data_IF_875426936000
#
_entry.id   IF_875426936000
#
_cell.length_a   1.000
_cell.length_b   1.000
_cell.length_c   1.000
_cell.angle_alpha   90.00
_cell.angle_beta   90.00
_cell.angle_gamma   90.00
#
_symmetry.space_group_name_H-M   'P 1'
#
loop_
_entity.id
_entity.type
_entity.pdbx_description
1 polymer ?
#
# COMPACT_ATOMS: atom_id res chain seq x y z
N UNK A 1 -39.20 7.02 -8.50
CA UNK A 1 -40.45 5.60 -8.05
C UNK A 1 -39.02 5.01 -7.23
N UNK A 2 -38.85 5.25 -6.24
CA UNK A 2 -38.48 4.67 -4.97
C UNK A 2 -39.02 3.36 -4.37
N UNK A 3 -37.91 2.79 -4.11
CA UNK A 3 -38.19 1.18 -3.28
C UNK A 3 -39.24 0.31 -3.31
N UNK A 4 -39.06 -1.11 -3.43
CA UNK A 4 -39.61 -2.25 -3.50
C UNK A 4 -39.30 -3.33 -3.48
N UNK A 5 -37.96 -3.62 -2.93
CA UNK A 5 -37.35 -4.96 -2.60
C UNK A 5 -36.82 -4.79 -1.19
N UNK A 6 -37.35 -4.27 0.27
CA UNK A 6 -37.15 -5.04 1.12
C UNK A 6 -38.44 -5.05 1.75
N UNK A 7 -38.88 -6.16 1.34
CA UNK A 7 -39.94 -7.71 2.07
C UNK A 7 -39.72 -8.59 1.66
N UNK A 8 -39.13 -9.46 1.51
CA UNK A 8 -39.81 -10.67 1.44
C UNK A 8 -39.33 -11.52 2.90
N UNK A 9 -40.98 -12.05 3.76
CA UNK A 9 -40.35 -12.56 5.04
C UNK A 9 -39.71 -13.81 4.77
N UNK A 10 -38.43 -13.60 5.28
CA UNK A 10 -37.53 -14.44 6.67
C UNK A 10 -38.49 -15.53 6.67
N UNK A 11 -38.49 -16.78 6.66
CA UNK A 11 -38.68 -18.01 7.01
C UNK A 11 -37.40 -18.25 8.40
N UNK A 12 -37.30 -17.81 8.99
CA UNK A 12 -36.48 -18.22 10.45
C UNK A 12 -36.65 -19.52 10.30
N UNK A 13 -35.77 -19.92 9.94
CA UNK A 13 -35.74 -21.60 10.00
C UNK A 13 -35.59 -21.80 11.25
N UNK A 14 -36.33 -22.85 12.33
CA UNK A 14 -36.39 -23.19 13.37
C UNK A 14 -35.60 -24.05 14.18
N UNK A 15 -34.46 -23.95 13.35
CA UNK A 15 -33.57 -25.25 13.83
C UNK A 15 -32.27 -24.10 14.23
N UNK A 16 -32.38 -23.06 14.09
CA UNK A 16 -31.51 -21.78 14.52
C UNK A 16 -32.44 -20.81 16.07
N UNK A 17 -33.63 -21.18 16.46
CA UNK A 17 -33.89 -20.03 17.32
C UNK A 17 -33.43 -20.59 18.67
N UNK A 18 -32.96 -21.62 18.91
CA UNK A 18 -32.46 -21.96 20.31
C UNK A 18 -30.81 -21.06 20.29
N UNK A 19 -29.64 -21.00 19.59
CA UNK A 19 -28.36 -20.37 19.88
C UNK A 19 -28.34 -19.12 19.91
N UNK A 20 -28.19 -17.84 20.99
CA UNK A 20 -28.04 -16.96 21.12
C UNK A 20 -26.73 -16.22 20.82
N UNK A 21 -25.63 -16.51 19.93
CA UNK A 21 -24.36 -17.04 19.94
C UNK A 21 -24.22 -16.83 18.33
N UNK A 22 -24.60 -17.36 17.27
CA UNK A 22 -24.68 -17.63 16.16
C UNK A 22 -24.31 -16.40 15.05
N UNK A 23 -23.36 -16.02 14.07
CA UNK A 23 -22.82 -14.82 13.75
C UNK A 23 -23.90 -14.40 12.61
N UNK A 24 -24.71 -13.46 12.46
CA UNK A 24 -25.52 -13.43 11.03
C UNK A 24 -24.80 -14.26 9.64
N UNK A 25 -23.58 -13.82 9.57
CA UNK A 25 -22.97 -14.80 8.64
C UNK A 25 -23.30 -16.83 8.77
N UNK A 26 -23.39 -17.03 10.16
CA UNK A 26 -23.56 -18.23 10.24
C UNK A 26 -24.81 -18.87 9.61
N UNK A 27 -26.02 -18.01 9.99
CA UNK A 27 -27.23 -17.93 9.31
C UNK A 27 -27.40 -18.26 7.89
N UNK A 28 -26.58 -17.32 7.40
CA UNK A 28 -26.84 -17.51 5.88
C UNK A 28 -25.68 -18.30 5.42
N UNK A 29 -25.10 -19.05 5.90
CA UNK A 29 -24.11 -20.61 5.30
C UNK A 29 -25.31 -21.39 5.24
N UNK A 30 -25.92 -21.83 6.67
CA UNK A 30 -26.84 -22.72 6.75
C UNK A 30 -28.47 -22.31 6.20
N UNK A 31 -28.38 -20.96 5.44
CA UNK A 31 -29.47 -21.26 4.68
C UNK A 31 -29.58 -21.56 2.77
N UNK A 32 -28.24 -20.94 2.51
CA UNK A 32 -27.33 -21.16 1.24
C UNK A 32 -27.11 -22.87 1.06
N UNK A 33 -26.89 -23.78 1.61
CA UNK A 33 -26.91 -24.48 1.84
C UNK A 33 -27.84 -25.65 1.97
N UNK A 34 -28.91 -25.35 2.54
CA UNK A 34 -30.47 -25.55 2.36
C UNK A 34 -31.06 -25.48 0.79
N UNK A 35 -30.68 -23.92 0.22
CA UNK A 35 -31.42 -23.53 -0.56
C UNK A 35 -30.77 -24.32 -1.99
N UNK A 36 -29.31 -25.02 -1.86
CA UNK A 36 -28.68 -25.78 -2.42
C UNK A 36 -29.17 -27.47 -2.57
N UNK A 37 -29.77 -27.99 -1.65
CA UNK A 37 -30.91 -28.83 -1.34
C UNK A 37 -31.87 -29.35 -2.07
N UNK A 38 -32.49 -28.11 -2.43
CA UNK A 38 -33.41 -28.09 -3.32
C UNK A 38 -33.14 -27.11 -4.33
N UNK A 39 -32.37 -26.69 -4.65
CA UNK A 39 -31.81 -26.70 -6.12
C UNK A 39 -30.28 -26.93 -6.52
N UNK A 40 -30.14 -27.87 -6.70
CA UNK A 40 -28.63 -28.37 -7.05
C UNK A 40 -28.21 -28.07 -7.93
N UNK A 41 -27.37 -26.90 -7.94
CA UNK A 41 -26.58 -26.46 -8.95
C UNK A 41 -26.29 -25.06 -9.39
N UNK A 42 -27.52 -23.92 -8.63
CA UNK A 42 -27.52 -22.62 -8.91
C UNK A 42 -26.54 -22.22 -8.86
N UNK A 43 -25.75 -21.28 -9.85
CA UNK A 43 -24.29 -20.61 -9.77
C UNK A 43 -24.74 -19.23 -8.64
N UNK A 44 -26.32 -18.92 -8.25
CA UNK A 44 -26.08 -17.69 -7.65
C UNK A 44 -26.23 -18.10 -6.09
N UNK A 45 -26.82 -18.94 -5.65
CA UNK A 45 -26.20 -19.76 -4.20
C UNK A 45 -25.19 -20.09 -4.15
N UNK A 46 -24.30 -20.82 -4.96
CA UNK A 46 -23.15 -21.32 -4.84
C UNK A 46 -22.07 -19.99 -4.71
N UNK A 47 -22.36 -18.77 -5.41
CA UNK A 47 -21.33 -17.87 -4.74
C UNK A 47 -21.79 -17.03 -3.48
N UNK A 48 -23.20 -17.06 -3.02
CA UNK A 48 -24.14 -16.57 -1.73
C UNK A 48 -22.97 -17.48 -1.03
N UNK A 49 -22.91 -19.10 -0.84
CA UNK A 49 -22.33 -19.98 -0.29
C UNK A 49 -20.81 -19.47 0.22
N UNK A 50 -20.49 -19.23 -1.13
CA UNK A 50 -18.79 -19.14 -0.85
C UNK A 50 -18.39 -17.87 -0.92
N UNK A 51 -18.89 -16.80 -0.62
CA UNK A 51 -18.85 -15.11 -0.01
C UNK A 51 -19.52 -15.26 2.01
N UNK A 52 -19.90 -16.27 2.02
CA UNK A 52 -20.14 -16.63 3.63
C UNK A 52 -18.90 -17.27 3.94
N UNK A 53 -18.43 -18.64 3.74
CA UNK A 53 -17.30 -19.12 3.71
C UNK A 53 -16.11 -18.17 3.70
N UNK A 54 -15.96 -17.52 3.25
CA UNK A 54 -15.29 -16.02 3.01
C UNK A 54 -15.04 -15.78 4.13
N UNK A 55 -16.00 -15.01 4.70
CA UNK A 55 -16.03 -13.72 5.48
C UNK A 55 -16.13 -14.83 7.09
N UNK A 56 -16.31 -16.18 7.10
CA UNK A 56 -15.49 -16.69 8.17
C UNK A 56 -14.33 -17.48 8.25
N UNK A 57 -13.74 -17.10 7.02
CA UNK A 57 -12.40 -17.61 7.09
C UNK A 57 -12.23 -19.00 6.40
N UNK A 58 -12.79 -19.85 5.90
CA UNK A 58 -12.51 -20.82 5.18
C UNK A 58 -12.53 -20.33 3.24
N UNK A 59 -11.35 -20.73 3.61
CA UNK A 59 -10.82 -20.35 2.12
C UNK A 59 -10.87 -21.60 1.26
N UNK A 60 -10.52 -22.52 1.88
CA UNK A 60 -10.52 -23.78 0.78
C UNK A 60 -11.93 -24.31 0.37
N UNK A 61 -13.06 -24.16 1.16
CA UNK A 61 -14.20 -24.52 0.51
C UNK A 61 -15.04 -23.26 -0.16
N UNK A 62 -14.52 -22.17 0.04
CA UNK A 62 -14.90 -20.94 -0.60
C UNK A 62 -14.54 -21.22 -2.11
N UNK A 63 -12.67 -21.80 -2.20
CA UNK A 63 -12.58 -21.49 -3.44
C UNK A 63 -13.33 -22.47 -4.28
N UNK A 64 -13.64 -23.71 -3.66
CA UNK A 64 -14.24 -25.08 -4.26
C UNK A 64 -16.10 -24.63 -4.68
N UNK A 65 -16.56 -23.59 -3.99
CA UNK A 65 -17.64 -23.28 -4.62
C UNK A 65 -17.45 -22.36 -5.12
N UNK A 66 -16.68 -21.61 -5.54
CA UNK A 66 -16.76 -20.53 -6.52
C UNK A 66 -16.36 -20.96 -8.06
N UNK A 67 -15.33 -22.17 -8.14
CA UNK A 67 -14.69 -22.82 -9.19
C UNK A 67 -16.25 -23.96 -9.67
N UNK A 68 -17.21 -24.38 -8.72
CA UNK A 68 -18.33 -24.86 -9.08
C UNK A 68 -19.18 -24.33 -9.21
N UNK A 69 -19.18 -23.04 -9.09
CA UNK A 69 -20.25 -21.88 -9.95
C UNK A 69 -19.50 -21.48 -11.34
N UNK A 70 -18.10 -21.69 -11.79
CA UNK A 70 -18.14 -21.40 -12.82
C UNK A 70 -18.09 -22.71 -13.95
N UNK A 71 -17.96 -23.57 -13.22
CA UNK A 71 -17.65 -25.24 -14.02
C UNK A 71 -18.56 -24.90 -15.66
N UNK A 72 -20.24 -24.70 -14.73
CA UNK A 72 -21.39 -24.88 -16.01
C UNK A 72 -20.79 -23.33 -16.68
N UNK A 73 -21.00 -22.21 -16.06
CA UNK A 73 -20.63 -20.83 -17.13
C UNK A 73 -19.68 -20.21 -16.63
N UNK A 74 -18.36 -20.31 -17.53
CA UNK A 74 -16.97 -19.46 -17.85
C UNK A 74 -17.29 -17.87 -17.49
N UNK A 75 -18.09 -17.50 -18.30
CA UNK A 75 -18.67 -16.12 -18.39
C UNK A 75 -19.82 -15.46 -17.31
N UNK A 76 -19.48 -16.32 -16.32
CA UNK A 76 -20.38 -15.80 -14.92
C UNK A 76 -19.50 -14.07 -14.24
N UNK A 77 -19.89 -13.20 -14.47
CA UNK A 77 -19.21 -12.33 -14.02
C UNK A 77 -18.97 -12.26 -12.45
N UNK A 78 -20.27 -12.61 -11.72
CA UNK A 78 -20.30 -12.45 -9.78
C UNK A 78 -19.84 -14.00 -9.67
N UNK A 79 -19.38 -14.89 -10.35
CA UNK A 79 -18.73 -16.23 -9.98
C UNK A 79 -16.77 -15.87 -10.25
N UNK A 80 -16.58 -14.66 -11.46
CA UNK A 80 -15.14 -15.18 -11.57
C UNK A 80 -14.96 -14.01 -10.78
N UNK A 81 -15.22 -12.84 -10.02
CA UNK A 81 -15.39 -11.99 -8.93
C UNK A 81 -15.02 -12.43 -7.53
N UNK A 82 -16.32 -13.31 -7.51
CA UNK A 82 -15.48 -14.24 -6.39
C UNK A 82 -14.56 -15.22 -6.15
N UNK A 83 -14.18 -16.10 -7.16
CA UNK A 83 -12.72 -16.45 -7.67
C UNK A 83 -11.85 -15.84 -7.22
N UNK A 84 -11.76 -14.73 -7.92
CA UNK A 84 -10.63 -13.75 -7.59
C UNK A 84 -10.51 -13.12 -6.29
N UNK A 85 -11.65 -12.59 -5.54
CA UNK A 85 -11.79 -12.72 -4.18
C UNK A 85 -11.41 -13.42 -3.16
N UNK A 86 -11.50 -14.78 -3.34
CA UNK A 86 -10.91 -15.89 -2.39
C UNK A 86 -9.59 -16.05 -2.77
N UNK A 87 -8.93 -16.47 -4.31
CA UNK A 87 -7.79 -16.10 -4.39
C UNK A 87 -6.56 -15.07 -3.77
N UNK A 88 -7.20 -14.00 -3.59
CA UNK A 88 -6.86 -12.86 -2.99
C UNK A 88 -6.98 -12.71 -1.44
N UNK A 89 -7.46 -13.15 -0.90
CA UNK A 89 -7.74 -14.06 0.15
C UNK A 89 -7.10 -14.93 0.85
N UNK A 90 -6.59 -15.28 -0.03
CA UNK A 90 -5.05 -16.98 0.51
C UNK A 90 -4.34 -16.35 -0.11
N UNK A 91 -3.36 -15.27 -0.50
CA UNK A 91 -2.50 -14.34 -0.63
C UNK A 91 -2.01 -15.31 -2.35
N UNK A 92 -2.77 -15.87 -2.70
CA UNK A 92 -2.26 -15.90 -4.63
C UNK A 92 -2.45 -14.67 -5.42
N UNK A 93 -2.05 -13.73 -5.20
CA UNK A 93 -1.94 -12.38 -5.92
C UNK A 93 -2.32 -12.13 -7.45
N UNK A 94 -1.07 -13.28 -8.15
CA UNK A 94 -0.94 -13.37 -9.34
C UNK A 94 -1.94 -14.35 -9.76
N UNK A 95 -2.81 -15.34 -9.30
CA UNK A 95 -3.87 -15.60 -10.06
C UNK A 95 -5.07 -14.85 -9.40
N UNK A 96 -5.25 -14.09 -8.30
CA UNK A 96 -6.42 -13.01 -8.41
C UNK A 96 -5.95 -12.21 -9.92
N UNK A 97 -5.14 -11.23 -10.10
CA UNK A 97 -5.15 -10.35 -10.78
C UNK A 97 -5.48 -11.41 -11.88
N UNK A 98 -5.17 -12.13 -12.38
CA UNK A 98 -5.46 -13.04 -13.78
C UNK A 98 -7.40 -13.27 -13.31
N UNK A 99 -7.91 -13.58 -12.85
CA UNK A 99 -9.23 -13.20 -12.73
C UNK A 99 -10.10 -12.40 -12.65
N UNK A 100 -9.06 -11.54 -12.11
CA UNK A 100 -10.15 -9.76 -12.21
C UNK A 100 -9.74 -8.96 -13.22
N UNK A 101 -8.41 -9.60 -14.23
CA UNK A 101 -8.73 -8.73 -15.23
C UNK A 101 -9.46 -10.05 -16.51
N UNK A 102 -9.75 -10.88 -16.56
CA UNK A 102 -10.93 -11.83 -17.07
C UNK A 102 -11.81 -11.21 -16.90
N UNK A 103 -12.39 -10.98 -15.51
CA UNK A 103 -14.03 -10.48 -15.44
C UNK A 103 -14.27 -9.06 -15.42
N UNK A 104 -13.06 -8.40 -16.00
CA UNK A 104 -13.29 -6.81 -16.35
C UNK A 104 -13.24 -7.06 -17.55
N UNK A 105 -12.48 -7.70 -18.81
CA UNK A 105 -12.94 -8.11 -20.07
C UNK A 105 -14.22 -7.94 -20.53
N UNK A 106 -15.31 -8.71 -19.50
CA UNK A 106 -16.50 -9.54 -19.59
C UNK A 106 -17.30 -7.84 -19.25
N UNK A 107 -17.28 -7.09 -18.26
CA UNK A 107 -17.91 -6.49 -17.74
C UNK A 107 -16.78 -5.09 -17.62
N UNK A 108 -16.66 -4.61 -18.69
CA UNK A 108 -15.77 -2.90 -17.86
C UNK A 108 -16.27 -1.77 -17.24
N UNK A 109 -17.72 -1.70 -17.14
CA UNK A 109 -18.55 -0.93 -16.27
C UNK A 109 -18.27 -1.02 -15.23
N UNK A 110 -18.09 -2.39 -14.21
CA UNK A 110 -18.18 -2.70 -13.15
C UNK A 110 -16.96 -2.32 -12.44
N UNK A 111 -17.43 -1.18 -11.89
CA UNK A 111 -16.21 -0.60 -10.22
C UNK A 111 -15.06 -1.72 -9.70
N UNK A 112 -15.61 -2.78 -9.60
CA UNK A 112 -15.32 -3.88 -8.34
C UNK A 112 -14.10 -4.42 -8.85
N UNK A 113 -14.27 -4.59 -10.06
CA UNK A 113 -12.84 -5.16 -10.43
C UNK A 113 -11.90 -4.65 -11.06
N UNK A 114 -12.05 -3.34 -11.29
CA UNK A 114 -10.79 -2.10 -11.16
C UNK A 114 -10.09 -2.14 -10.24
N UNK A 115 -10.96 -1.85 -9.08
CA UNK A 115 -10.59 -2.25 -7.62
C UNK A 115 -9.83 -3.39 -7.13
N UNK A 116 -10.26 -4.20 -7.54
CA UNK A 116 -9.57 -5.74 -7.05
C UNK A 116 -8.25 -5.87 -8.12
N UNK A 117 -8.13 -4.79 -9.37
CA UNK A 117 -7.06 -5.38 -10.27
C UNK A 117 -5.54 -4.51 -9.17
N UNK A 118 -6.02 -3.36 -8.82
CA UNK A 118 -5.54 -2.61 -8.26
C UNK A 118 -5.04 -2.96 -6.92
N UNK A 119 -5.82 -3.41 -6.14
CA UNK A 119 -5.52 -4.27 -4.77
C UNK A 119 -4.51 -5.33 -4.92
N UNK A 120 -4.37 -6.38 -6.00
CA UNK A 120 -3.93 -7.17 -6.68
C UNK A 120 -2.43 -6.66 -7.22
N UNK A 121 -2.36 -5.92 -7.63
CA UNK A 121 -1.14 -5.36 -8.31
C UNK A 121 -0.31 -4.67 -7.21
N UNK A 122 -0.98 -3.63 -6.14
CA UNK A 122 -0.09 -3.09 -5.14
C UNK A 122 0.31 -4.41 -3.91
N UNK A 123 -0.27 -5.59 -3.99
CA UNK A 123 -0.09 -6.25 -3.08
C UNK A 123 1.05 -7.13 -3.66
N UNK A 124 1.15 -7.63 -5.17
CA UNK A 124 2.23 -7.75 -5.84
C UNK A 124 3.61 -6.87 -5.98
N UNK A 125 3.27 -5.76 -5.83
CA UNK A 125 4.03 -4.78 -6.26
C UNK A 125 5.07 -4.77 -4.66
N UNK A 126 4.22 -4.75 -3.33
CA UNK A 126 4.96 -4.81 -2.02
C UNK A 126 5.94 -6.26 -1.99
N UNK A 127 5.23 -6.71 -2.61
CA UNK A 127 5.66 -8.19 -2.33
C UNK A 127 6.80 -8.54 -3.34
N UNK A 128 7.53 -7.92 -4.25
CA UNK A 128 8.49 -8.28 -5.32
C UNK A 128 9.09 -7.22 -5.52
N UNK A 129 8.59 -6.03 -5.32
CA UNK A 129 8.97 -5.16 -6.04
C UNK A 129 8.62 -4.30 -6.83
N UNK A 130 8.60 -3.26 -7.21
CA UNK A 130 8.46 -2.78 -8.83
C UNK A 130 9.50 -3.51 -9.71
N UNK A 131 9.17 -3.79 -10.95
CA UNK A 131 10.16 -4.45 -12.08
C UNK A 131 11.53 -3.64 -12.15
N UNK A 132 11.00 -2.39 -12.15
CA UNK A 132 12.12 -1.16 -12.26
C UNK A 132 13.57 -1.59 -11.14
N UNK A 133 13.03 -1.63 -10.04
CA UNK A 133 13.66 -2.34 -8.46
C UNK A 133 14.76 -3.71 -9.16
N UNK A 134 14.12 -4.42 -9.30
CA UNK A 134 15.01 -6.38 -9.78
C UNK A 134 16.04 -5.78 -11.37
N UNK A 135 17.23 -5.13 -10.83
CA UNK A 135 17.84 -5.42 -11.92
C UNK A 135 18.72 -6.98 -12.08
N UNK A 136 17.59 -7.77 -12.60
CA UNK A 136 18.32 -9.25 -13.54
C UNK A 136 20.04 -9.49 -13.80
N UNK A 137 20.39 -9.24 -12.87
CA UNK A 137 22.28 -9.20 -13.50
C UNK A 137 22.21 -11.12 -14.01
N UNK A 138 22.38 -11.28 -14.97
CA UNK A 138 22.69 -12.28 -15.78
C UNK A 138 24.29 -12.61 -15.40
N UNK A 139 24.69 -13.00 -14.48
CA UNK A 139 25.89 -13.27 -14.07
C UNK A 139 26.30 -14.82 -13.73
N UNK A 140 26.13 -15.26 -15.24
CA UNK A 140 26.81 -16.72 -15.40
C UNK A 140 26.39 -16.57 -16.90
N UNK A 141 27.71 -17.47 -17.73
CA UNK A 141 27.31 -17.86 -19.12
C UNK A 141 26.27 -18.50 -19.70
N UNK A 142 25.52 -17.49 -20.59
CA UNK A 142 24.27 -17.62 -20.84
C UNK A 142 24.53 -17.78 -22.28
N UNK A 143 25.94 -17.65 -23.00
CA UNK A 143 25.91 -17.55 -24.40
C UNK A 143 25.59 -19.07 -24.76
N UNK A 144 25.80 -20.28 -24.51
CA UNK A 144 25.53 -21.98 -24.14
C UNK A 144 24.06 -21.68 -24.60
N UNK A 145 23.14 -21.09 -23.95
CA UNK A 145 21.85 -21.21 -24.22
C UNK A 145 21.23 -20.86 -25.74
N UNK A 146 21.63 -19.56 -25.47
CA UNK A 146 21.25 -18.84 -27.04
C UNK A 146 21.48 -19.62 -28.66
N UNK A 147 22.60 -20.33 -28.52
CA UNK A 147 22.92 -20.64 -29.90
C UNK A 147 22.14 -22.25 -30.28
N UNK A 148 21.93 -22.45 -28.24
CA UNK A 148 21.07 -23.81 -28.72
C UNK A 148 19.43 -23.08 -28.90
N UNK A 149 18.89 -22.07 -28.49
CA UNK A 149 17.36 -21.60 -28.91
C UNK A 149 17.31 -21.65 -30.37
N UNK A 150 18.25 -20.62 -30.63
CA UNK A 150 17.74 -20.65 -32.34
C UNK A 150 17.58 -22.09 -33.12
N UNK A 151 18.33 -22.49 -32.76
CA UNK A 151 18.20 -24.39 -33.43
C UNK A 151 17.04 -24.88 -32.76
N UNK A 152 16.24 -24.74 -31.45
CA UNK A 152 15.68 -25.56 -31.15
C UNK A 152 13.64 -24.58 -31.85
N UNK A 153 14.36 -23.42 -32.18
CA UNK A 153 12.92 -22.87 -32.56
C UNK A 153 12.92 -23.22 -34.28
N UNK A 154 13.92 -23.35 -34.57
CA UNK A 154 13.36 -24.45 -35.95
C UNK A 154 13.25 -25.22 -36.30
N UNK A 155 13.25 -26.14 -35.22
CA UNK A 155 12.91 -27.29 -34.93
C UNK A 155 11.55 -28.27 -34.64
N UNK A 156 10.20 -26.90 -34.36
CA UNK A 156 9.52 -27.13 -33.12
C UNK A 156 7.84 -26.66 -33.84
N UNK A 157 8.08 -27.45 -35.39
CA UNK A 157 7.16 -27.87 -35.70
C UNK A 157 6.69 -28.92 -35.47
N UNK A 158 6.39 -30.05 -34.57
CA UNK A 158 6.19 -31.09 -34.61
C UNK A 158 6.16 -32.08 -33.11
N UNK A 159 5.33 -32.23 -32.05
CA UNK A 159 4.93 -33.39 -31.63
C UNK A 159 4.88 -33.03 -30.37
N UNK A 160 3.94 -33.12 -29.28
CA UNK A 160 3.45 -33.72 -27.98
C UNK A 160 4.54 -33.73 -26.78
N UNK A 161 3.01 -33.95 -25.78
CA UNK A 161 4.05 -33.85 -24.26
C UNK A 161 3.60 -35.23 -24.34
N UNK A 162 5.07 -35.14 -22.82
CA UNK A 162 5.13 -36.30 -21.98
C UNK A 162 4.13 -35.84 -20.68
N UNK A 163 4.26 -37.19 -19.88
CA UNK A 163 3.86 -37.57 -18.57
C UNK A 163 4.44 -37.15 -17.40
N UNK A 164 3.53 -37.10 -16.13
CA UNK A 164 3.82 -36.93 -14.86
C UNK A 164 4.65 -38.08 -14.68
N UNK A 165 6.09 -37.86 -13.74
CA UNK A 165 6.79 -38.45 -12.99
C UNK A 165 6.78 -38.04 -11.35
N UNK A 166 6.74 -39.64 -10.82
CA UNK A 166 6.96 -39.07 -9.10
C UNK A 166 8.19 -39.05 -8.28
N UNK A 167 8.59 -37.61 -7.88
CA UNK A 167 10.00 -37.93 -6.98
C UNK A 167 10.02 -38.39 -5.78
N UNK A 168 10.04 -39.57 -5.79
CA UNK A 168 10.57 -39.95 -4.44
C UNK A 168 11.39 -39.09 -3.31
N UNK A 169 10.90 -38.85 -2.44
CA UNK A 169 11.63 -37.66 -0.67
C UNK A 169 12.88 -39.20 -0.54
N UNK A 170 13.72 -38.96 -1.12
CA UNK A 170 15.21 -38.95 -0.23
C UNK A 170 14.89 -38.02 0.91
N UNK A 171 15.15 -38.31 2.45
CA UNK A 171 15.62 -38.17 3.44
C UNK A 171 17.07 -37.16 3.13
N UNK A 172 17.02 -36.09 3.01
CA UNK A 172 17.99 -34.94 3.35
C UNK A 172 18.17 -34.27 4.27
N UNK A 173 18.68 -33.66 5.34
CA UNK A 173 18.36 -32.92 6.39
C UNK A 173 18.54 -31.49 5.53
N UNK A 174 17.92 -30.71 6.54
CA UNK A 174 18.06 -29.37 6.51
C UNK A 174 19.21 -28.96 6.22
N UNK A 175 19.91 -28.20 4.86
CA UNK A 175 20.70 -27.76 4.69
C UNK A 175 20.96 -26.21 5.09
N UNK A 176 21.63 -26.13 6.65
CA UNK A 176 21.82 -25.33 7.85
C UNK A 176 22.97 -24.62 7.11
N UNK A 177 22.41 -23.10 7.02
CA UNK A 177 22.92 -21.57 6.96
C UNK A 177 23.59 -20.83 7.85
N UNK A 178 25.08 -21.22 8.20
CA UNK A 178 25.76 -20.63 9.23
C UNK A 178 25.41 -19.13 9.91
N UNK A 179 25.34 -18.34 8.60
CA UNK A 179 25.52 -16.78 8.83
C UNK A 179 23.97 -16.58 9.19
N UNK A 180 22.78 -17.30 9.26
CA UNK A 180 21.35 -17.39 9.71
C UNK A 180 21.12 -17.83 10.94
N UNK A 181 21.81 -18.62 11.42
CA UNK A 181 21.78 -19.16 12.51
C UNK A 181 22.82 -18.33 13.26
N UNK A 182 23.70 -17.86 12.81
CA UNK A 182 24.25 -16.55 14.10
C UNK A 182 23.41 -15.51 14.00
N UNK A 183 22.63 -14.94 12.93
CA UNK A 183 22.08 -14.21 12.87
C UNK A 183 20.89 -14.38 14.05
N UNK A 184 20.64 -15.35 14.27
CA UNK A 184 19.27 -16.00 14.97
C UNK A 184 19.38 -16.28 16.70
N UNK A 185 20.72 -16.62 16.73
CA UNK A 185 21.21 -16.99 18.05
C UNK A 185 21.79 -16.01 18.59
N UNK A 186 22.42 -15.29 18.14
CA UNK A 186 22.83 -13.93 18.38
C UNK A 186 24.52 -14.34 19.50
N UNK A 187 24.49 -14.15 20.35
CA UNK A 187 25.69 -14.25 21.61
C UNK A 187 25.39 -15.87 21.62
N UNK A 188 24.13 -16.79 21.99
CA UNK A 188 24.23 -17.75 22.17
C UNK A 188 24.59 -18.74 20.87
N UNK A 189 25.29 -18.51 20.00
CA UNK A 189 25.84 -18.72 19.13
C UNK A 189 27.28 -19.48 19.22
N UNK A 190 27.95 -18.64 19.99
CA UNK A 190 29.38 -19.09 20.68
C UNK A 190 29.31 -20.26 21.31
N UNK A 191 27.74 -20.29 21.92
CA UNK A 191 28.18 -21.41 22.56
C UNK A 191 27.52 -22.83 22.02
N UNK A 192 27.01 -22.76 21.02
CA UNK A 192 26.61 -23.64 20.20
C UNK A 192 27.63 -23.98 19.52
N UNK A 193 28.71 -23.39 19.15
CA UNK A 193 30.43 -23.66 18.10
C UNK A 193 31.12 -24.25 19.33
N UNK A 194 30.84 -23.81 20.39
CA UNK A 194 31.95 -24.00 21.73
C UNK A 194 31.48 -26.03 22.29
N UNK A 195 30.18 -26.49 22.17
CA UNK A 195 29.79 -27.47 22.58
C UNK A 195 29.55 -28.77 21.59
N UNK A 196 29.49 -28.13 19.86
CA UNK A 196 29.64 -28.60 18.35
C UNK A 196 31.26 -28.81 18.38
N UNK A 197 32.43 -28.05 19.00
CA UNK A 197 33.79 -28.09 19.40
C UNK A 197 33.95 -29.61 20.15
N UNK A 198 32.98 -29.17 21.62
CA UNK A 198 33.22 -30.59 22.74
C UNK A 198 33.25 -31.58 22.48
N UNK A 199 31.85 -31.47 21.48
CA UNK A 199 31.47 -33.04 21.00
C UNK A 199 32.72 -33.93 20.53
N UNK A 200 33.49 -32.90 19.88
CA UNK A 200 34.79 -33.64 18.99
C UNK A 200 36.14 -34.56 20.04
N UNK A 201 35.85 -34.39 21.32
CA UNK A 201 36.69 -34.73 22.32
C UNK A 201 36.33 -35.98 22.63
N UNK A 202 36.58 -37.03 22.16
CA UNK A 202 36.51 -38.18 22.57
C UNK A 202 36.90 -38.32 24.02
N UNK A 203 38.05 -38.11 24.32
CA UNK A 203 37.92 -38.80 25.95
C UNK A 203 37.14 -38.12 26.94
N UNK A 204 36.55 -37.09 26.52
CA UNK A 204 35.61 -36.52 27.38
C UNK A 204 34.03 -36.87 27.12
N UNK A 205 33.82 -37.01 26.19
CA UNK A 205 32.69 -38.23 26.06
C UNK A 205 32.64 -39.75 26.58
N UNK A 206 33.78 -40.50 27.07
CA UNK A 206 33.62 -41.60 27.65
C UNK A 206 33.45 -41.33 29.22
N UNK A 207 33.53 -40.04 29.85
CA UNK A 207 33.08 -39.91 30.98
C UNK A 207 32.14 -39.53 31.46
N UNK A 208 31.23 -40.44 32.43
CA UNK A 208 29.99 -40.48 33.19
C UNK A 208 30.14 -39.33 34.76
N UNK A 209 29.09 -38.33 34.24
CA UNK A 209 28.61 -38.06 35.84
C UNK A 209 27.99 -38.62 36.87
N UNK A 210 28.43 -38.38 37.96
CA UNK A 210 27.98 -38.84 39.65
C UNK A 210 26.97 -39.13 39.97
N UNK A 211 25.57 -39.09 38.13
CA UNK A 211 24.09 -39.41 38.40
C UNK A 211 23.91 -40.61 37.03
N UNK A 212 24.99 -40.81 36.57
CA UNK A 212 24.82 -41.94 35.48
C UNK A 212 24.20 -41.26 34.28
N UNK A 213 24.04 -40.26 34.34
CA UNK A 213 23.79 -39.21 32.49
C UNK A 213 25.95 -39.31 32.10
N UNK A 214 25.75 -39.58 30.74
CA UNK A 214 27.34 -39.47 29.58
C UNK A 214 27.23 -37.68 29.81
N UNK A 215 28.34 -37.16 29.74
CA UNK A 215 28.43 -35.62 29.14
C UNK A 215 27.84 -35.63 28.07
N UNK A 216 28.35 -36.48 27.53
CA UNK A 216 27.50 -36.63 25.56
C UNK A 216 26.03 -36.37 25.78
N UNK A 217 25.33 -37.04 26.65
CA UNK A 217 23.97 -36.74 26.45
C UNK A 217 23.47 -35.20 27.02
N UNK A 218 24.61 -34.73 27.84
CA UNK A 218 24.07 -33.44 27.99
C UNK A 218 24.65 -32.02 26.52
N UNK A 219 25.54 -32.52 26.28
CA UNK A 219 25.91 -31.69 24.93
C UNK A 219 24.86 -31.69 23.83
N UNK A 220 24.39 -33.34 23.93
CA UNK A 220 23.16 -33.34 23.15
C UNK A 220 21.84 -32.41 23.37
N UNK A 221 21.59 -32.60 24.25
CA UNK A 221 20.73 -31.96 25.09
C UNK A 221 20.88 -30.03 24.78
N UNK A 222 21.38 -29.70 24.73
CA UNK A 222 22.39 -28.20 24.80
C UNK A 222 21.99 -27.80 23.63
N UNK A 223 22.52 -28.72 22.32
CA UNK A 223 22.63 -28.58 20.97
C UNK A 223 21.42 -28.46 20.36
N UNK A 224 20.75 -29.44 20.70
CA UNK A 224 19.04 -29.75 20.76
C UNK A 224 18.21 -28.59 21.29
N UNK A 225 18.43 -27.92 22.62
CA UNK A 225 17.72 -26.87 22.87
C UNK A 225 18.23 -25.79 22.13
N UNK A 226 19.21 -25.41 21.49
CA UNK A 226 19.86 -24.28 20.60
C UNK A 226 19.11 -24.10 19.52
N UNK A 227 19.10 -25.82 18.80
CA UNK A 227 18.35 -25.68 17.32
C UNK A 227 17.20 -25.70 17.25
N UNK A 228 16.08 -26.20 17.97
CA UNK A 228 14.87 -26.16 18.27
C UNK A 228 14.34 -24.11 18.89
N UNK A 229 15.42 -23.54 19.69
CA UNK A 229 15.26 -22.05 19.62
C UNK A 229 15.22 -21.72 18.36
N UNK A 230 16.65 -22.07 17.77
CA UNK A 230 17.09 -21.59 16.27
C UNK A 230 15.62 -21.90 15.31
N UNK A 231 14.93 -22.38 15.21
CA UNK A 231 13.49 -22.37 14.64
C UNK A 231 12.61 -22.27 15.02
N UNK A 232 12.05 -21.79 16.56
CA UNK A 232 11.36 -21.14 17.14
C UNK A 232 11.54 -19.34 16.44
N UNK A 233 12.98 -19.26 16.36
CA UNK A 233 13.16 -17.89 15.83
C UNK A 233 12.78 -17.72 14.53
N UNK A 234 13.21 -18.72 13.81
CA UNK A 234 13.02 -18.46 12.46
C UNK A 234 11.36 -18.35 12.09
N UNK A 235 10.91 -19.00 12.87
CA UNK A 235 9.20 -18.84 12.62
C UNK A 235 8.63 -17.83 12.82
N UNK A 236 9.74 -16.79 13.95
CA UNK A 236 9.07 -15.73 14.26
C UNK A 236 9.23 -14.67 13.76
N UNK A 237 10.44 -14.51 13.14
CA UNK A 237 11.38 -13.46 12.45
C UNK A 237 12.00 -14.14 10.94
N UNK A 238 11.02 -14.25 10.05
CA UNK A 238 11.20 -15.04 8.51
C UNK A 238 11.90 -13.97 8.30
N UNK A 239 12.92 -14.16 7.07
CA UNK A 239 13.82 -13.85 6.00
C UNK A 239 13.14 -12.70 6.11
N UNK A 240 11.96 -12.23 5.36
CA UNK A 240 11.06 -11.11 4.90
C UNK A 240 11.34 -9.99 6.21
N UNK A 241 10.92 -10.24 7.20
CA UNK A 241 10.77 -9.44 8.76
C UNK A 241 11.88 -9.36 8.72
N UNK A 242 13.21 -9.94 8.87
CA UNK A 242 14.48 -9.49 9.55
C UNK A 242 15.08 -8.61 8.23
N UNK A 243 14.98 -8.92 6.83
CA UNK A 243 15.55 -7.65 5.76
C UNK A 243 14.57 -6.52 5.99
N UNK A 244 13.63 -6.39 6.35
CA UNK A 244 13.04 -5.22 6.93
C UNK A 244 13.23 -4.65 7.72
N UNK A 245 13.15 -5.29 8.49
CA UNK A 245 14.23 -4.49 10.17
C UNK A 245 15.21 -3.48 9.54
N UNK A 246 15.84 -4.97 8.80
CA UNK A 246 17.51 -4.27 8.17
C UNK A 246 17.22 -2.75 7.84
N UNK A 247 16.20 -2.82 6.95
CA UNK A 247 15.86 -1.71 6.32
C UNK A 247 15.52 -0.56 6.43
N UNK A 248 14.57 -0.78 7.77
CA UNK A 248 14.19 0.12 8.36
C UNK A 248 15.14 0.73 9.20
N UNK A 249 16.01 0.15 9.71
CA UNK A 249 17.06 0.40 10.71
C UNK A 249 18.37 1.09 9.92
N UNK A 250 18.06 0.99 8.70
CA UNK A 250 19.38 1.74 7.83
C UNK A 250 18.27 2.98 6.96
N UNK A 251 17.19 2.90 6.32
CA UNK A 251 16.12 4.35 6.27
C UNK A 251 16.14 5.20 7.61
N UNK A 252 16.49 4.75 9.03
CA UNK A 252 16.16 5.57 10.09
C UNK A 252 17.76 5.84 10.51
N UNK A 253 18.72 5.84 9.65
CA UNK A 253 19.82 6.48 9.93
C UNK A 253 20.49 7.31 8.33
N UNK A 254 19.79 7.85 7.31
CA UNK A 254 19.47 8.42 6.49
C UNK A 254 19.15 9.96 7.15
N UNK A 255 20.23 10.62 6.41
CA UNK A 255 19.63 12.29 7.47
C UNK A 255 18.40 12.75 6.53
N UNK A 256 18.10 14.01 6.94
CA UNK A 256 16.68 14.19 7.40
C UNK A 256 16.14 14.29 5.00
N UNK A 257 15.14 12.87 4.91
CA UNK A 257 14.58 13.31 3.85
C UNK A 257 14.34 14.31 3.08
N UNK A 258 15.03 14.57 2.18
CA UNK A 258 15.06 15.88 1.73
C UNK A 258 13.48 15.22 0.35
N UNK A 259 12.26 16.37 0.90
CA UNK A 259 10.87 16.33 0.36
C UNK A 259 11.41 16.44 -1.29
N UNK A 260 10.46 15.39 -1.58
CA UNK A 260 10.45 15.12 -3.01
C UNK A 260 9.52 16.36 -3.49
N UNK A 261 10.11 16.59 -4.66
CA UNK A 261 9.49 17.61 -5.69
C UNK A 261 8.16 17.43 -5.67
N UNK A 262 7.46 16.18 -5.86
CA UNK A 262 6.26 16.25 -6.67
C UNK A 262 5.16 16.26 -5.74
N UNK A 263 6.05 15.80 -4.14
CA UNK A 263 4.97 16.10 -2.91
C UNK A 263 4.77 17.43 -2.87
N UNK A 264 5.96 18.25 -2.72
CA UNK A 264 5.90 19.62 -2.44
C UNK A 264 5.14 20.66 -3.16
N UNK A 265 5.08 20.24 -4.50
CA UNK A 265 4.07 21.00 -5.57
C UNK A 265 2.06 20.60 -5.29
N UNK A 266 2.15 19.10 -4.99
CA UNK A 266 1.50 18.55 -4.93
C UNK A 266 0.80 19.68 -3.39
N UNK A 267 1.35 19.61 -2.52
CA UNK A 267 0.87 20.32 -1.33
C UNK A 267 0.39 21.76 -1.53
N UNK A 268 1.11 22.78 -2.33
CA UNK A 268 1.42 23.64 -3.00
C UNK A 268 0.13 23.86 -3.50
N UNK A 269 -0.23 23.30 -4.34
CA UNK A 269 -1.87 23.08 -5.33
C UNK A 269 -2.83 22.94 -4.36
N UNK A 270 -2.82 21.83 -3.82
CA UNK A 270 -4.06 22.00 -3.18
C UNK A 270 -4.23 22.95 -1.98
N UNK A 271 -3.12 23.41 -0.84
CA UNK A 271 -3.29 24.50 -0.12
C UNK A 271 -3.85 25.43 -0.60
N UNK A 272 -3.68 25.93 -2.07
CA UNK A 272 -3.72 27.10 -3.10
C UNK A 272 -5.74 26.83 -3.23
N UNK A 273 -6.03 25.76 -3.98
CA UNK A 273 -7.30 25.56 -4.30
C UNK A 273 -8.28 25.57 -2.75
N UNK A 274 -7.71 25.15 -1.24
CA UNK A 274 -8.38 25.16 0.14
C UNK A 274 -8.38 26.88 0.09
N UNK A 275 -7.23 27.53 0.16
CA UNK A 275 -7.49 29.02 0.21
C UNK A 275 -8.62 29.79 -0.91
N UNK A 276 -8.72 29.55 -2.20
CA UNK A 276 -9.87 29.72 -3.04
C UNK A 276 -11.20 29.45 -2.80
N UNK A 277 -11.23 28.05 -2.02
CA UNK A 277 -12.10 27.91 -1.97
C UNK A 277 -13.15 27.97 -0.56
N UNK A 278 -12.32 28.70 0.64
CA UNK A 278 -12.76 29.18 2.07
C UNK A 278 -13.44 30.87 0.96
N UNK A 279 -12.18 31.34 0.25
CA UNK A 279 -12.49 33.13 -0.05
C UNK A 279 -14.19 32.68 -0.77
N UNK A 280 -14.50 32.12 -1.69
CA UNK A 280 -15.71 31.54 -2.44
C UNK A 280 -16.54 31.26 -1.45
N UNK A 281 -16.58 30.70 -0.18
CA UNK A 281 -17.41 30.14 0.83
C UNK A 281 -17.56 31.11 1.57
N UNK A 282 -17.42 32.61 1.16
CA UNK A 282 -17.68 33.25 2.72
C UNK A 282 -17.47 33.05 3.75
N UNK A 283 -16.21 32.58 4.33
CA UNK A 283 -15.63 32.01 5.16
C UNK A 283 -14.09 32.93 5.10
N UNK A 284 -13.68 34.24 4.86
CA UNK A 284 -12.57 35.28 4.67
C UNK A 284 -11.24 34.60 5.59
N UNK A 285 -11.84 34.63 7.25
CA UNK A 285 -11.27 34.41 8.08
C UNK A 285 -10.29 32.83 8.52
N UNK A 286 -11.24 31.99 7.55
CA UNK A 286 -10.64 30.57 7.47
C UNK A 286 -9.45 30.85 6.44
N UNK A 287 -9.21 31.43 5.25
CA UNK A 287 -8.68 31.50 4.20
C UNK A 287 -7.50 32.59 4.57
N UNK A 288 -7.85 33.33 5.53
CA UNK A 288 -6.76 34.22 5.97
C UNK A 288 -5.72 33.18 7.19
N UNK A 289 -6.32 32.77 7.79
CA UNK A 289 -5.42 31.72 8.60
C UNK A 289 -4.74 30.62 8.16
N UNK A 290 -5.58 30.18 6.73
CA UNK A 290 -4.40 29.00 5.70
C UNK A 290 -3.89 29.84 5.06
N UNK A 291 -4.26 30.56 4.56
CA UNK A 291 -2.89 31.43 3.98
C UNK A 291 -1.45 31.91 4.77
N UNK A 292 -1.68 32.26 6.01
CA UNK A 292 -0.87 32.79 6.74
C UNK A 292 -0.02 31.77 7.24
N UNK A 293 -0.78 30.32 7.02
CA UNK A 293 -0.20 28.70 8.07
C UNK A 293 0.53 28.65 6.73
N UNK A 294 0.10 28.64 5.18
CA UNK A 294 0.95 27.89 4.26
C UNK A 294 2.51 28.79 4.16
N UNK A 295 2.14 30.27 4.32
CA UNK A 295 3.58 30.82 4.58
C UNK A 295 4.60 30.96 5.38
N UNK A 296 4.14 30.90 6.35
CA UNK A 296 4.75 30.67 7.61
C UNK A 296 6.08 28.96 6.91
N UNK A 297 4.96 28.10 6.18
CA UNK A 297 5.05 26.85 6.04
C UNK A 297 6.70 26.88 4.97
N UNK A 298 6.23 27.71 4.17
CA UNK A 298 7.48 27.78 2.75
C UNK A 298 8.78 28.44 2.89
N UNK A 299 8.17 29.80 3.64
CA UNK A 299 9.62 30.22 4.93
C UNK A 299 10.51 29.51 5.01
N UNK A 300 9.90 28.08 5.82
CA UNK A 300 10.81 27.36 6.11
C UNK A 300 11.01 26.18 5.45
N UNK A 301 10.94 26.62 4.46
CA UNK A 301 11.71 25.36 3.35
C UNK A 301 12.65 26.04 2.35
N UNK A 302 13.67 25.39 1.95
CA UNK A 302 15.07 25.91 1.00
C UNK A 302 14.63 26.07 0.07
N UNK A 303 15.17 27.46 -0.52
CA UNK A 303 14.92 28.21 -2.18
C UNK A 303 15.33 26.62 -3.25
N UNK A 304 16.01 26.08 -3.02
CA UNK A 304 16.19 24.76 -3.96
C UNK A 304 14.78 24.26 -3.98
N UNK A 305 14.01 24.00 -2.81
CA UNK A 305 12.82 22.77 -2.75
C UNK A 305 11.78 23.71 -4.03
N UNK A 306 11.86 24.94 -4.08
CA UNK A 306 10.06 25.19 -4.66
C UNK A 306 10.71 25.95 -5.72
N UNK A 307 10.67 25.94 -6.58
CA UNK A 307 10.27 26.83 -8.01
C UNK A 307 9.57 27.85 -8.08
N UNK A 308 10.24 29.30 -8.01
CA UNK A 308 9.29 30.58 -7.94
C UNK A 308 8.71 30.60 -6.67
N UNK A 309 9.50 30.31 -5.81
CA UNK A 309 8.95 30.96 -4.04
C UNK A 309 8.71 31.98 -3.61
N UNK A 310 9.78 33.09 -4.22
CA UNK A 310 9.09 34.45 -4.11
C UNK A 310 7.58 34.76 -4.68
N UNK A 311 7.13 34.11 -5.93
CA UNK A 311 5.95 34.62 -6.44
C UNK A 311 4.69 33.52 -6.09
N UNK A 312 4.99 32.57 -4.69
CA UNK A 312 4.12 32.05 -4.64
C UNK A 312 3.67 32.79 -3.06
N UNK A 313 5.10 33.93 -2.35
CA UNK A 313 4.35 33.83 -1.33
C UNK A 313 3.83 35.54 -1.62
N UNK A 314 4.27 36.14 -2.73
CA UNK A 314 3.48 37.25 -3.34
C UNK A 314 2.03 36.97 -3.34
N UNK A 315 1.37 36.07 -4.15
CA UNK A 315 0.08 35.33 -4.08
C UNK A 315 -0.55 34.78 -3.03
N UNK A 316 0.42 34.08 -1.84
CA UNK A 316 -0.02 34.23 -0.49
C UNK A 316 -0.27 35.36 0.12
N UNK A 317 0.58 36.49 -0.14
CA UNK A 317 0.14 38.11 0.75
C UNK A 317 -1.04 38.56 0.00
N UNK A 318 -1.25 38.25 -1.61
CA UNK A 318 -1.91 38.74 -2.39
C UNK A 318 -3.86 37.89 -1.72
N UNK A 319 -3.84 36.50 -1.48
CA UNK A 319 -5.01 35.84 -0.53
C UNK A 319 -5.55 36.74 0.73
N UNK A 320 -4.34 36.65 1.45
CA UNK A 320 -4.37 37.55 2.98
C UNK A 320 -5.33 38.49 3.39
N UNK A 321 -4.22 39.77 1.60
CA UNK A 321 -4.92 40.58 1.73
C UNK A 321 -6.85 40.93 1.03
N UNK A 322 -6.75 40.28 0.11
CA UNK A 322 -8.51 39.78 -0.29
C UNK A 322 -9.47 39.74 0.93
N UNK A 323 -8.59 38.09 1.93
CA UNK A 323 -9.41 37.93 2.90
C UNK A 323 -9.86 39.13 3.81
N UNK A 324 -8.69 40.30 4.33
CA UNK A 324 -8.74 40.61 4.93
C UNK A 324 -9.98 42.52 4.61
N UNK A 325 -9.87 42.59 3.51
CA UNK A 325 -10.79 43.46 2.68
C UNK A 325 -12.21 43.10 2.87
N UNK A 326 -12.31 41.42 2.76
CA UNK A 326 -13.58 40.90 2.79
C UNK A 326 -14.11 41.13 4.61
N UNK A 327 -13.16 40.67 5.27
CA UNK A 327 -13.26 41.41 7.50
C UNK A 327 -13.50 42.36 7.39
N UNK A 328 -13.45 43.24 6.25
CA UNK A 328 -13.28 45.13 6.62
C UNK A 328 -11.96 45.28 7.17
N UNK A 329 -10.91 44.17 7.32
CA UNK A 329 -9.39 45.39 8.03
C UNK A 329 -8.54 45.93 6.79
N UNK A 330 -9.23 47.07 6.98
CA UNK A 330 -8.43 47.71 5.55
C UNK A 330 -6.75 48.46 5.79
N UNK A 331 -6.74 48.51 7.21
CA UNK A 331 -5.25 49.00 7.03
C UNK A 331 -4.37 47.75 6.87
N UNK A 332 -4.67 46.66 7.57
CA UNK A 332 -3.78 45.47 7.22
C UNK A 332 -3.79 44.77 5.78
N UNK A 333 -4.94 45.13 5.58
CA UNK A 333 -4.89 44.36 3.83
C UNK A 333 -4.04 45.22 2.90
N UNK A 334 -4.10 46.48 3.31
CA UNK A 334 -3.19 47.53 2.38
C UNK A 334 -1.56 47.07 2.59
N UNK A 335 -1.16 46.37 3.95
CA UNK A 335 0.00 46.05 4.41
C UNK A 335 0.39 44.65 3.48
N UNK A 336 -0.83 43.72 3.50
CA UNK A 336 -0.62 42.49 2.69
C UNK A 336 -0.45 42.91 1.26
N UNK A 337 -0.85 43.95 0.76
CA UNK A 337 -0.87 44.24 -0.92
C UNK A 337 0.36 44.94 -0.89
N UNK A 338 0.94 46.11 -0.21
CA UNK A 338 2.03 46.28 -0.55
C UNK A 338 3.34 45.39 -0.41
N UNK A 339 3.22 44.23 0.50
CA UNK A 339 3.93 43.24 0.69
C UNK A 339 3.97 42.54 -1.01
N UNK A 340 3.01 42.03 -1.13
CA UNK A 340 2.82 41.09 -2.72
C UNK A 340 3.87 42.25 -3.67
N UNK A 341 3.11 43.81 -3.67
CA UNK A 341 4.37 44.83 -4.93
C UNK A 341 5.47 44.82 -4.29
N UNK A 342 5.78 44.48 -2.97
CA UNK A 342 6.98 44.83 -2.85
C UNK A 342 7.67 43.71 -3.64
N UNK A 343 7.49 42.25 -3.42
CA UNK A 343 7.86 41.31 -3.55
C UNK A 343 7.60 40.87 -5.14
N UNK A 344 6.73 41.54 -6.53
CA UNK A 344 6.20 41.47 -7.32
C UNK A 344 7.92 42.06 -8.26
N UNK A 345 7.49 43.62 -7.27
CA UNK A 345 9.23 44.20 -7.89
C UNK A 345 10.54 43.66 -7.84
N UNK A 346 11.07 42.96 -6.76
CA UNK A 346 11.84 42.57 -6.68
C UNK A 346 12.48 41.54 -7.58
N UNK A 347 11.50 40.89 -7.69
CA UNK A 347 11.54 39.80 -8.96
C UNK A 347 11.36 39.96 -10.54
N UNK A 348 11.03 41.20 -10.37
CA UNK A 348 10.56 41.33 -12.35
C UNK A 348 9.42 40.65 -12.66
N UNK A 349 8.15 40.43 -12.15
CA UNK A 349 7.00 39.92 -12.50
C UNK A 349 6.33 41.04 -12.27
N UNK A 350 5.76 41.60 -13.79
CA UNK A 350 4.54 42.04 -14.11
C UNK A 350 3.07 42.11 -13.77
N UNK A 351 3.20 40.86 -13.92
CA UNK A 351 1.52 40.40 -14.17
C UNK A 351 0.87 40.66 -12.12
N UNK A 352 2.14 40.27 -11.60
CA UNK A 352 1.93 40.40 -10.01
C UNK A 352 2.08 41.32 -9.19
N UNK A 353 2.84 42.87 -10.58
CA UNK A 353 3.37 44.22 -10.12
C UNK A 353 1.24 44.96 -10.63
N UNK A 354 0.98 44.17 -11.59
CA UNK A 354 -0.20 44.45 -12.04
C UNK A 354 -1.46 44.19 -10.62
N UNK A 355 -1.40 42.80 -9.90
CA UNK A 355 -2.20 42.01 -9.49
C UNK A 355 -2.11 43.49 -8.04
N UNK A 356 -1.32 43.45 -7.74
CA UNK A 356 -0.92 44.11 -6.42
C UNK A 356 -1.23 45.55 -6.96
N UNK A 357 -1.14 46.31 -7.35
CA UNK A 357 -1.35 47.90 -7.66
C UNK A 357 -3.00 47.72 -7.64
N UNK A 358 -3.73 47.07 -8.28
CA UNK A 358 -5.08 46.60 -8.32
C UNK A 358 -5.92 46.46 -6.97
N UNK A 359 -5.12 45.46 -6.47
CA UNK A 359 -5.48 45.69 -5.04
C UNK A 359 -5.34 46.60 -3.85
N UNK A 360 -4.27 47.13 -4.13
CA UNK A 360 -3.97 48.30 -3.25
C UNK A 360 -4.97 49.64 -3.78
N UNK A 361 -5.33 49.58 -5.27
CA UNK A 361 -6.28 51.37 -5.41
C UNK A 361 -8.00 50.31 -5.04
N UNK A 362 -8.19 49.38 -5.00
CA UNK A 362 -9.26 48.73 -4.78
C UNK A 362 -9.51 48.95 -2.89
N UNK A 363 -8.37 48.54 -2.81
CA UNK A 363 -8.10 49.35 -0.48
C UNK A 363 -8.55 50.58 -0.36
N UNK A 364 -7.99 51.22 -1.14
CA UNK A 364 -7.71 52.99 -1.14
C UNK A 364 -9.20 53.64 -1.66
N UNK A 365 -9.74 52.76 -2.47
CA UNK A 365 -11.61 53.21 -2.76
C UNK A 365 -11.85 52.76 -1.70
N UNK A 366 -12.04 51.46 -1.04
CA UNK A 366 -12.59 50.78 -0.27
C UNK A 366 -12.58 52.04 1.27
N UNK A 367 -11.51 52.76 1.66
CA UNK A 367 -11.45 53.42 3.11
C UNK A 367 -11.75 54.74 2.43
N UNK A 368 -12.12 55.02 0.78
CA UNK A 368 -12.62 56.28 0.50
C UNK A 368 -11.67 57.26 0.24
N UNK A 369 -9.99 57.23 0.21
CA UNK A 369 -9.17 57.84 -0.63
C UNK A 369 -9.07 57.74 -1.95
N UNK A 370 -9.99 58.76 -2.58
CA UNK A 370 -10.22 58.40 -4.01
C UNK A 370 -8.70 58.73 -4.81
N UNK A 371 -8.22 59.94 -4.35
CA UNK A 371 -7.34 60.51 -4.73
C UNK A 371 -5.87 59.20 -4.55
N UNK A 372 -5.82 59.18 -3.55
CA UNK A 372 -4.91 58.08 -3.56
C UNK A 372 -4.79 56.58 -4.48
N UNK A 373 -5.98 56.13 -4.82
CA UNK A 373 -6.27 55.37 -5.64
C UNK A 373 -5.94 55.69 -6.80
N UNK A 374 -6.64 57.15 -7.30
CA UNK A 374 -6.20 57.49 -8.56
C UNK A 374 -4.81 57.17 -8.83
N UNK A 375 -4.14 57.84 -8.32
CA UNK A 375 -2.24 57.81 -8.53
C UNK A 375 -2.12 56.31 -8.58
N UNK A 376 -2.29 55.64 -7.76
CA UNK A 376 -1.83 54.32 -7.80
C UNK A 376 -2.40 53.50 -9.37
N UNK A 377 -3.56 53.84 -10.02
CA UNK A 377 -4.02 53.54 -11.05
C UNK A 377 -3.44 54.22 -12.10
N UNK A 378 -3.07 55.04 -12.02
CA UNK A 378 -2.32 56.19 -12.87
C UNK A 378 -0.82 55.59 -13.00
N UNK A 379 -0.36 55.88 -12.39
CA UNK A 379 1.49 54.59 -12.18
C UNK A 379 1.02 53.54 -12.60
N UNK A 380 0.17 52.56 -12.65
CA UNK A 380 0.01 51.14 -13.55
C UNK A 380 0.23 51.61 -14.95
N UNK A 381 -0.08 52.49 -15.48
CA UNK A 381 -0.88 52.97 -16.96
C UNK A 381 0.56 53.46 -17.83
N UNK A 382 1.50 54.41 -16.74
CA UNK A 382 2.59 55.04 -17.27
C UNK A 382 4.02 54.02 -16.51
#
# INVERSE_FOLDING_TARGET
MCSRFYQIPMPVCASCADKPSTSVTECFSVFASQALQLQAGDKHCLVARSMCYLKLGDTENSLRDAEASLQNDKTFSKGLYQKAETLYTMGDFEFALVYYHRGHKLRPELQKFRLGIQKAQEAIDNSVGSPSSVKLENKGDLCFLSRQAEVWLKQKLQVKAPKKDQKQQSKVGPIRNEKTERQLLGELYADKAYLEKLLKDEDLMRSSTKHGMTVEDLILGGINYLDTRTEFWQQQKPIYARVRDRKLMQQRWLPERKRKPSEVARYILKSMEEIDMLLTSSCPEGSCKKAEHVLNTIQGWSEDEIPNKNELIGNLYSCIGNAQIEMGQMGRALQSHKMDLEIARENDLPDAVSRALDNIGRVYARIGKFQQAIDTYVTFIT
#
